data_IF_733498412501
#
_entry.id   IF_733498412501
#
_cell.length_a   1.000
_cell.length_b   1.000
_cell.length_c   1.000
_cell.angle_alpha   90.00
_cell.angle_beta   90.00
_cell.angle_gamma   90.00
#
_symmetry.space_group_name_H-M   'P 1'
#
loop_
_entity.id
_entity.type
_entity.pdbx_description
1 polymer ?
#
# COMPACT_ATOMS: atom_id res chain seq x y z
N UNK A 1 -1.02 -23.54 -6.96
CA UNK A 1 -1.71 -22.35 -8.58
C UNK A 1 -0.37 -21.32 -8.45
N UNK A 2 0.29 -21.50 -9.18
CA UNK A 2 1.64 -20.33 -9.30
C UNK A 2 0.53 -18.80 -10.42
N UNK A 3 0.24 -18.61 -9.63
CA UNK A 3 -0.39 -16.77 -10.25
C UNK A 3 0.87 -15.85 -10.31
N UNK A 4 0.77 -15.03 -11.58
CA UNK A 4 1.19 -14.32 -12.09
C UNK A 4 1.92 -13.06 -10.69
N UNK A 5 3.03 -12.95 -10.59
CA UNK A 5 3.32 -11.67 -9.39
C UNK A 5 3.66 -10.43 -10.22
N UNK A 6 2.27 -9.37 -9.76
CA UNK A 6 2.12 -8.41 -10.91
C UNK A 6 2.99 -7.15 -10.00
N UNK A 7 2.69 -6.23 -10.55
CA UNK A 7 3.67 -4.73 -10.10
C UNK A 7 3.38 -4.51 -8.84
N UNK A 8 4.31 -4.08 -7.76
CA UNK A 8 4.05 -3.54 -6.89
C UNK A 8 4.66 -2.10 -6.72
N UNK A 9 3.37 -1.50 -5.92
CA UNK A 9 3.38 -0.34 -5.69
C UNK A 9 3.51 0.25 -4.27
N UNK A 10 3.79 0.91 -3.63
CA UNK A 10 4.14 1.52 -2.12
C UNK A 10 4.55 2.55 -1.73
N UNK A 11 4.04 3.71 -0.87
CA UNK A 11 3.90 4.87 -0.24
C UNK A 11 4.70 5.26 0.77
N UNK A 12 6.03 6.15 0.66
CA UNK A 12 6.92 6.66 1.56
C UNK A 12 5.55 7.79 2.56
N UNK A 13 5.11 7.53 4.03
CA UNK A 13 4.63 8.55 4.38
C UNK A 13 5.83 9.78 4.56
N UNK A 14 5.23 10.90 4.89
CA UNK A 14 6.16 12.05 4.97
C UNK A 14 6.79 12.55 4.06
N UNK A 15 7.27 14.06 4.03
CA UNK A 15 7.80 15.10 3.31
C UNK A 15 9.22 15.40 2.87
N UNK A 16 10.14 15.05 4.15
CA UNK A 16 11.60 14.90 4.00
C UNK A 16 12.25 13.98 4.30
N UNK A 17 12.68 13.25 3.41
CA UNK A 17 13.82 11.63 3.69
C UNK A 17 15.05 12.16 4.09
N UNK A 18 15.05 13.48 4.98
CA UNK A 18 16.38 14.22 5.63
C UNK A 18 17.20 13.41 6.55
N UNK A 19 16.54 12.68 7.26
CA UNK A 19 16.84 11.71 9.02
C UNK A 19 16.99 10.33 8.11
N UNK A 20 18.07 10.12 8.68
CA UNK A 20 17.93 8.76 8.36
C UNK A 20 17.28 7.83 9.87
N UNK A 21 16.29 7.18 9.14
CA UNK A 21 15.69 6.29 10.49
C UNK A 21 15.77 5.12 9.67
N UNK A 22 15.28 3.59 10.60
CA UNK A 22 14.73 2.55 10.03
C UNK A 22 13.34 2.82 9.41
N UNK A 23 13.09 1.84 8.42
CA UNK A 23 12.15 1.28 8.36
C UNK A 23 10.74 0.90 8.82
N UNK A 24 9.39 1.29 9.06
CA UNK A 24 8.14 0.43 9.51
C UNK A 24 7.40 -0.12 8.37
N UNK A 25 7.21 -1.14 7.61
CA UNK A 25 6.28 -0.99 6.48
C UNK A 25 5.25 -1.83 7.24
N UNK A 26 4.11 -1.26 6.98
CA UNK A 26 2.50 -1.44 7.12
C UNK A 26 1.74 -2.41 6.04
N UNK A 27 1.93 -3.60 6.24
CA UNK A 27 1.34 -4.21 4.96
C UNK A 27 -0.29 -4.47 5.44
N UNK A 28 -1.48 -4.03 4.67
CA UNK A 28 -2.80 -4.04 4.45
C UNK A 28 -3.36 -5.06 5.07
N UNK A 29 -4.40 -5.00 5.66
CA UNK A 29 -5.13 -6.33 5.80
C UNK A 29 -6.02 -7.07 4.52
N UNK A 30 -7.32 -7.50 4.77
CA UNK A 30 -7.26 -8.56 3.80
C UNK A 30 -7.98 -7.86 2.43
N UNK A 31 -8.60 -7.09 2.39
CA UNK A 31 -9.21 -6.41 1.36
C UNK A 31 -8.52 -5.37 0.17
N UNK A 32 -8.58 -5.56 -0.87
CA UNK A 32 -8.08 -4.38 -1.69
C UNK A 32 -8.35 -2.70 -1.64
N UNK A 33 -8.18 -2.21 -0.45
CA UNK A 33 -8.22 -1.21 -0.24
C UNK A 33 -7.57 -0.06 -0.74
N UNK A 34 -7.78 0.96 -1.33
CA UNK A 34 -6.75 1.80 -1.83
C UNK A 34 -6.22 2.47 -0.71
N UNK A 35 -4.95 3.09 -0.76
CA UNK A 35 -4.56 3.63 -0.04
C UNK A 35 -5.25 5.23 0.20
N UNK A 36 -4.88 6.39 -1.27
CA UNK A 36 -5.37 7.27 -1.02
C UNK A 36 -6.25 7.52 -1.96
N UNK A 37 -7.72 7.61 -1.25
CA UNK A 37 -8.54 8.43 -2.51
C UNK A 37 -8.25 9.66 -2.39
N UNK A 38 -8.31 9.94 -3.61
CA UNK A 38 -9.34 11.38 -4.49
C UNK A 38 -10.03 11.94 -4.96
N UNK A 39 -11.06 12.93 -4.15
CA UNK A 39 -12.12 13.34 -4.08
C UNK A 39 -12.68 14.22 -4.91
N UNK A 40 -13.71 14.46 -5.23
CA UNK A 40 -13.93 14.98 -6.40
C UNK A 40 -13.55 16.93 -6.36
N UNK A 41 -13.81 17.36 -4.91
CA UNK A 41 -12.68 18.54 -4.67
C UNK A 41 -11.21 18.57 -4.42
N UNK A 42 -10.36 17.60 -4.94
CA UNK A 42 -8.97 17.43 -5.42
C UNK A 42 -8.98 17.05 -3.56
N UNK A 43 -8.92 16.77 -2.61
CA UNK A 43 -8.47 16.63 -1.49
C UNK A 43 -8.60 14.88 -1.79
N UNK A 44 -7.24 14.67 -1.06
CA UNK A 44 -6.32 13.23 -1.30
C UNK A 44 -6.97 12.91 0.63
N UNK A 45 -8.28 12.05 0.84
CA UNK A 45 -8.35 11.22 2.19
C UNK A 45 -7.08 10.06 1.91
N UNK A 46 -6.57 9.88 3.54
CA UNK A 46 -5.47 8.38 3.39
C UNK A 46 -6.46 7.46 4.05
N UNK A 47 -6.66 6.50 3.19
CA UNK A 47 -7.56 4.75 4.25
C UNK A 47 -6.45 4.33 4.75
N UNK A 48 -5.28 4.43 3.98
CA UNK A 48 -4.18 3.77 4.98
C UNK A 48 -4.16 1.94 5.38
N UNK A 49 -5.20 1.56 4.39
CA UNK A 49 -5.46 0.17 5.22
C UNK A 49 -5.39 -0.20 6.37
N UNK A 50 -5.57 0.54 7.15
CA UNK A 50 -6.39 0.63 8.34
C UNK A 50 -4.97 0.99 9.28
N UNK A 51 -3.39 1.72 9.16
CA UNK A 51 -2.90 2.05 9.95
C UNK A 51 -3.46 3.59 10.41
N UNK A 52 -4.56 4.37 10.28
CA UNK A 52 -5.80 5.40 10.58
C UNK A 52 -6.14 4.98 12.22
N UNK A 53 -6.06 3.38 12.33
CA UNK A 53 -6.64 3.20 13.85
C UNK A 53 -5.16 3.02 14.49
N UNK A 54 -4.30 3.75 14.16
CA UNK A 54 -2.97 3.76 14.79
C UNK A 54 -2.49 5.17 15.09
N UNK A 55 -1.71 5.32 16.13
CA UNK A 55 -1.11 7.00 16.02
C UNK A 55 0.42 6.72 15.42
N UNK A 56 0.14 6.34 13.62
CA UNK A 56 1.48 6.39 13.61
C UNK A 56 2.30 7.67 12.90
N UNK A 57 1.68 8.84 13.27
CA UNK A 57 2.31 10.13 13.58
C UNK A 57 3.74 10.09 14.51
N UNK A 58 3.18 9.53 15.80
CA UNK A 58 4.24 9.30 16.33
C UNK A 58 5.37 7.81 15.91
N UNK A 59 4.63 6.99 15.44
CA UNK A 59 6.13 6.26 15.02
C UNK A 59 6.48 6.71 13.68
N UNK A 60 6.07 8.03 13.24
CA UNK A 60 6.79 8.83 12.19
C UNK A 60 7.86 9.51 12.32
N UNK A 61 7.93 9.85 13.89
CA UNK A 61 9.44 10.42 14.53
C UNK A 61 10.47 9.37 14.66
N UNK A 62 10.12 8.20 14.11
CA UNK A 62 11.05 7.06 15.02
C UNK A 62 11.26 6.12 13.70
N UNK A 63 10.31 6.43 12.75
CA UNK A 63 10.71 5.21 11.74
C UNK A 63 9.99 6.46 10.43
N UNK A 64 10.47 5.62 9.00
CA UNK A 64 10.03 5.87 8.05
C UNK A 64 9.00 4.68 8.04
N UNK A 65 7.54 5.49 8.27
CA UNK A 65 6.41 4.68 7.39
C UNK A 65 6.01 4.86 6.18
N UNK A 66 6.46 3.09 5.87
CA UNK A 66 5.66 2.81 4.60
C UNK A 66 5.08 2.38 3.96
N UNK A 67 3.81 2.34 3.34
CA UNK A 67 2.63 1.80 3.31
C UNK A 67 2.89 0.89 1.78
N UNK A 68 2.30 -0.64 1.81
CA UNK A 68 2.46 -1.23 0.66
C UNK A 68 0.85 -1.33 0.36
N UNK A 69 0.70 -1.31 -1.01
CA UNK A 69 -0.26 -1.83 -1.99
C UNK A 69 -0.99 -3.26 -1.93
N UNK A 70 -2.19 -3.52 -1.88
CA UNK A 70 -2.73 -4.72 -2.17
C UNK A 70 -2.06 -4.87 -3.99
N UNK A 71 -2.34 -6.67 -4.21
CA UNK A 71 -2.05 -6.82 -5.68
C UNK A 71 -3.14 -5.58 -6.37
N UNK A 72 -2.62 -5.56 -7.58
CA UNK A 72 -3.22 -5.17 -8.51
C UNK A 72 -4.10 -3.50 -8.13
N UNK A 73 -3.83 -3.10 -7.21
CA UNK A 73 -4.29 -1.98 -6.35
C UNK A 73 -3.60 -0.46 -6.62
N UNK A 74 -3.94 0.06 -6.89
CA UNK A 74 -3.31 1.64 -7.01
C UNK A 74 -2.74 2.57 -5.54
N UNK A 75 -2.08 3.04 -5.70
CA UNK A 75 -1.64 3.95 -4.11
C UNK A 75 -2.44 4.80 -4.19
N UNK A 76 -3.32 5.95 -4.90
CA UNK A 76 -4.07 6.92 -5.45
C UNK A 76 -5.30 6.46 -6.38
N UNK A 77 -6.01 6.13 -5.67
CA UNK A 77 -7.52 5.95 -7.12
C UNK A 77 -8.66 7.01 -6.43
N UNK A 78 -9.78 7.70 -7.61
CA UNK A 78 -10.82 8.29 -7.33
C UNK A 78 -12.24 7.86 -6.85
N UNK A 79 -12.95 8.69 -6.40
CA UNK A 79 -14.34 8.22 -5.76
C UNK A 79 -15.47 6.95 -6.44
N UNK A 80 -14.99 7.13 -7.72
CA UNK A 80 -15.99 6.16 -8.74
C UNK A 80 -15.16 4.97 -9.34
N UNK A 81 -14.26 4.82 -8.40
CA UNK A 81 -12.98 3.42 -8.74
C UNK A 81 -13.55 2.81 -7.66
N UNK A 82 -14.45 2.84 -6.34
CA UNK A 82 -14.03 2.53 -5.09
C UNK A 82 -15.74 1.84 -4.94
N UNK A 83 -15.97 0.34 -4.62
CA UNK A 83 -16.66 -0.38 -4.30
C UNK A 83 -17.65 0.16 -2.74
N UNK A 84 -18.76 -0.42 -2.60
CA UNK A 84 -19.40 -0.17 -1.42
C UNK A 84 -18.88 -0.29 -0.37
N UNK A 85 -17.76 -1.42 -0.12
CA UNK A 85 -17.06 -1.69 0.54
C UNK A 85 -15.65 -0.87 0.99
N UNK A 86 -15.32 0.05 0.14
CA UNK A 86 -13.97 0.59 0.18
C UNK A 86 -13.40 0.42 -0.65
N UNK A 87 -13.39 -0.98 -1.10
CA UNK A 87 -12.43 -1.56 -2.32
C UNK A 87 -11.92 -1.33 -3.81
N UNK A 88 -11.19 -1.09 -4.07
CA UNK A 88 -10.88 -0.89 -5.64
C UNK A 88 -11.38 -1.52 -6.05
N UNK A 89 -11.94 -1.18 -7.30
CA UNK A 89 -12.82 -1.97 -8.64
C UNK A 89 -12.64 -1.65 -9.89
N UNK A 90 -11.77 -0.68 -10.07
CA UNK A 90 -11.63 -0.01 -11.48
C UNK A 90 -12.91 0.78 -12.20
N UNK A 91 -13.54 -0.15 -12.30
CA UNK A 91 -15.09 0.38 -12.88
C UNK A 91 -16.57 -0.86 -12.02
N UNK A 92 -16.90 0.43 -10.94
CA UNK A 92 -18.20 -0.24 -10.13
C UNK A 92 -19.08 -1.03 -10.89
N UNK A 93 -19.54 -0.73 -12.09
CA UNK A 93 -20.13 -1.55 -12.98
C UNK A 93 -19.97 -2.68 -13.64
N UNK A 94 -18.55 -3.00 -13.23
CA UNK A 94 -17.78 -4.31 -13.73
C UNK A 94 -17.05 -4.56 -12.63
N UNK A 95 -17.32 -4.84 -11.47
CA UNK A 95 -16.54 -5.00 -10.33
C UNK A 95 -16.13 -6.25 -10.51
N UNK A 96 -16.71 -7.31 -10.71
CA UNK A 96 -16.48 -8.62 -10.66
C UNK A 96 -15.44 -9.04 -11.80
N UNK A 97 -15.33 -8.29 -12.41
CA UNK A 97 -14.25 -8.84 -13.35
C UNK A 97 -12.42 -8.07 -12.45
N UNK A 98 -12.46 -7.20 -11.65
CA UNK A 98 -11.75 -7.03 -10.67
C UNK A 98 -11.67 -8.15 -10.27
N UNK A 99 -12.52 -8.72 -9.53
CA UNK A 99 -12.40 -9.56 -8.05
C UNK A 99 -11.83 -11.08 -8.60
N UNK A 100 -12.00 -11.37 -9.87
CA UNK A 100 -11.51 -12.47 -10.47
C UNK A 100 -10.00 -12.41 -10.66
N UNK A 101 -9.55 -11.25 -11.19
CA UNK A 101 -8.02 -11.06 -11.31
C UNK A 101 -7.54 -10.58 -9.97
N UNK A 102 -8.30 -9.89 -8.89
CA UNK A 102 -7.45 -9.84 -7.74
C UNK A 102 -7.27 -11.18 -6.89
N UNK A 103 -8.52 -12.07 -6.90
CA UNK A 103 -8.18 -13.62 -6.38
C UNK A 103 -6.77 -14.62 -7.20
N UNK A 104 -6.49 -14.38 -8.39
CA UNK A 104 -5.46 -14.68 -8.92
C UNK A 104 -4.31 -14.50 -8.19
N UNK A 105 -4.47 -13.26 -7.55
CA UNK A 105 -3.02 -12.76 -7.34
C UNK A 105 -3.05 -12.54 -5.28
N UNK A 106 -4.20 -13.18 -4.71
CA UNK A 106 -3.92 -13.08 -3.33
C UNK A 106 -3.95 -14.39 -3.02
N UNK A 107 -2.46 -14.52 -3.34
CA UNK A 107 -1.65 -15.99 -2.57
C UNK A 107 -0.54 -15.57 -1.69
N UNK A 108 -0.36 -15.99 -0.05
CA UNK A 108 0.61 -15.49 0.37
C UNK A 108 2.01 -15.83 -0.37
N UNK A 109 2.24 -16.07 -1.55
CA UNK A 109 3.98 -15.96 -2.08
C UNK A 109 4.05 -14.61 -2.46
N UNK A 110 2.80 -14.48 -3.21
CA UNK A 110 2.85 -12.93 -4.02
C UNK A 110 3.02 -12.22 -2.73
N UNK A 111 2.02 -12.35 -1.40
CA UNK A 111 2.34 -10.83 -0.62
C UNK A 111 3.48 -11.22 -0.05
N UNK A 112 4.88 -12.00 0.20
CA UNK A 112 5.75 -12.25 0.73
C UNK A 112 7.02 -12.01 -0.11
N UNK A 113 6.54 -12.15 -1.41
CA UNK A 113 7.57 -11.37 -2.82
C UNK A 113 7.42 -9.89 -2.90
N UNK A 114 6.38 -9.32 -2.86
CA UNK A 114 5.37 -8.07 -2.93
C UNK A 114 6.24 -7.34 -1.90
N UNK A 115 6.30 -7.55 -0.52
CA UNK A 115 6.63 -6.98 0.51
C UNK A 115 8.92 -6.86 0.62
N UNK A 116 8.82 -8.19 0.37
CA UNK A 116 10.35 -8.76 0.08
C UNK A 116 10.94 -7.99 -0.78
N UNK A 117 10.48 -7.55 -2.03
CA UNK A 117 10.84 -6.70 -3.73
C UNK A 117 10.90 -4.71 -3.13
N UNK A 118 9.78 -4.45 -1.92
CA UNK A 118 9.91 -3.61 -1.32
C UNK A 118 11.11 -3.33 -0.69
N UNK A 119 11.30 -3.72 0.40
CA UNK A 119 12.04 -4.08 1.42
C UNK A 119 13.84 -4.04 0.80
N UNK A 120 13.93 -4.94 -0.37
CA UNK A 120 15.10 -4.54 -0.72
C UNK A 120 15.62 -3.51 -1.57
N UNK A 121 14.13 -2.82 -2.45
CA UNK A 121 14.55 -1.45 -2.79
C UNK A 121 15.08 -0.41 -1.67
N UNK A 122 13.80 -0.34 -0.96
CA UNK A 122 13.89 0.41 0.71
C UNK A 122 15.71 0.48 1.16
N UNK A 123 15.92 -0.88 1.35
CA UNK A 123 17.51 -0.98 2.02
C UNK A 123 18.96 -0.18 1.10
N UNK A 124 17.95 -0.09 -0.01
CA UNK A 124 19.23 0.17 -0.80
C UNK A 124 19.50 1.86 -0.97
N UNK A 125 18.46 3.18 -0.37
CA UNK A 125 17.99 4.05 -0.22
C UNK A 125 19.13 5.17 1.32
N UNK A 126 19.37 5.84 0.84
CA UNK A 126 20.88 7.05 1.71
C UNK A 126 19.86 6.96 2.82
N UNK A 127 18.56 7.43 3.15
CA UNK A 127 17.88 7.66 4.00
C UNK A 127 17.08 6.98 4.73
N UNK A 128 17.63 5.47 4.50
CA UNK A 128 16.85 4.36 5.34
C UNK A 128 18.44 3.86 6.30
N UNK A 129 18.14 3.54 7.65
CA UNK A 129 18.77 2.96 8.49
C UNK A 129 18.59 1.61 7.86
N UNK A 130 19.63 0.69 6.98
CA UNK A 130 19.28 -0.76 7.03
C UNK A 130 19.74 -1.28 7.81
N UNK A 131 19.80 -0.41 9.11
CA UNK A 131 20.61 -1.99 10.43
C UNK A 131 19.18 -2.50 10.92
N UNK A 132 17.85 -1.64 10.95
CA UNK A 132 16.92 -1.97 11.79
C UNK A 132 15.89 -1.98 10.26
N UNK A 133 15.04 -3.19 9.97
CA UNK A 133 13.73 -3.16 9.30
C UNK A 133 12.59 -3.51 10.41
N UNK A 134 11.42 -3.18 10.13
CA UNK A 134 10.41 -3.81 11.09
C UNK A 134 9.17 -3.83 10.04
#
# INVERSE_FOLDING_TARGET
MSGEKGDVDFMVYGDDLKDKKPVLMFCQGSLPNPLIERRKDQSLHLFGGGIVNFDFLKWHEKYHIVFITKPITPVVVVHNEIDSRYCYVKDTANAMQFWREYGNHDFIENYVDRGTRVLDYLKKQEWVDASRIV
#
